data_IF_740173686885
#
_entry.id   IF_740173686885
#
_cell.length_a   1.000
_cell.length_b   1.000
_cell.length_c   1.000
_cell.angle_alpha   90.00
_cell.angle_beta   90.00
_cell.angle_gamma   90.00
#
_symmetry.space_group_name_H-M   'P 1'
#
loop_
_entity.id
_entity.type
_entity.pdbx_description
1 polymer ?
#
# COMPACT_ATOMS: atom_id res chain seq x y z
N UNK A 1 16.63 0.39 9.86
CA UNK A 1 16.43 0.35 8.82
C UNK A 1 15.26 0.15 8.02
N UNK A 2 14.53 1.55 7.65
CA UNK A 2 13.26 1.55 6.56
C UNK A 2 13.57 0.24 5.68
N UNK A 3 12.10 -0.27 5.16
CA UNK A 3 12.05 -0.67 3.96
C UNK A 3 11.20 -0.17 3.45
N UNK A 4 11.52 0.00 2.04
CA UNK A 4 10.59 0.44 1.30
C UNK A 4 10.05 -0.58 1.29
N UNK A 5 8.31 -0.11 0.75
CA UNK A 5 7.05 -1.05 0.37
C UNK A 5 6.07 -0.50 -0.12
N UNK A 6 5.74 -0.85 -1.22
CA UNK A 6 4.31 -0.73 -2.61
C UNK A 6 3.27 -1.28 -1.67
N UNK A 7 2.48 -0.20 -1.72
CA UNK A 7 0.89 -0.07 -1.72
C UNK A 7 0.48 -0.47 -3.22
N UNK A 8 -0.27 -1.48 -3.21
CA UNK A 8 -0.84 -2.32 -4.09
C UNK A 8 -2.70 -1.67 -4.00
N UNK A 9 -3.23 -1.27 -4.93
CA UNK A 9 -4.93 -1.11 -4.62
C UNK A 9 -5.30 -2.57 -4.87
N UNK A 10 -6.54 -2.92 -4.12
CA UNK A 10 -7.21 -3.86 -4.41
C UNK A 10 -7.92 -4.46 -5.49
N UNK A 11 -8.89 -3.24 -6.02
CA UNK A 11 -9.20 -3.58 -7.41
C UNK A 11 -8.71 -3.38 -9.02
N UNK A 12 -7.80 -2.54 -8.90
CA UNK A 12 -6.65 -2.46 -9.99
C UNK A 12 -5.61 -2.98 -9.89
N UNK A 13 -5.39 -3.29 -8.80
CA UNK A 13 -3.20 -4.36 -9.15
C UNK A 13 -3.18 -3.28 -9.53
N UNK A 14 -3.30 -2.09 -9.09
CA UNK A 14 -1.95 -1.18 -9.41
C UNK A 14 -1.34 -0.70 -8.53
N UNK A 15 0.27 -0.54 -8.27
CA UNK A 15 0.89 -0.54 -7.26
C UNK A 15 1.80 1.34 -7.63
N UNK A 16 0.67 2.34 -6.96
CA UNK A 16 0.40 3.86 -6.86
C UNK A 16 1.44 4.36 -5.61
N UNK A 17 1.03 3.95 -4.80
CA UNK A 17 1.85 4.07 -3.74
C UNK A 17 3.09 3.53 -2.84
N UNK A 18 4.14 4.00 -2.27
CA UNK A 18 4.98 4.14 -1.68
C UNK A 18 5.56 4.19 -0.39
N UNK A 19 5.80 4.00 0.55
CA UNK A 19 5.88 3.77 1.63
C UNK A 19 6.86 3.31 2.26
N UNK A 20 7.56 3.80 3.24
CA UNK A 20 8.72 3.41 4.41
C UNK A 20 8.28 3.24 5.84
N UNK A 21 8.37 1.34 5.71
CA UNK A 21 7.67 0.67 6.81
C UNK A 21 9.16 -0.07 8.04
N UNK A 22 8.98 0.54 9.11
CA UNK A 22 9.72 -0.39 9.95
C UNK A 22 9.96 -1.64 10.47
N UNK A 23 10.17 -2.87 9.83
CA UNK A 23 9.97 -4.00 9.73
C UNK A 23 10.24 -5.05 11.15
N UNK A 24 11.09 -4.07 11.91
CA UNK A 24 11.29 -3.82 13.48
C UNK A 24 9.79 -4.33 14.24
N UNK A 25 9.31 -2.87 14.02
CA UNK A 25 7.91 -2.18 14.71
C UNK A 25 6.45 -2.85 14.01
N UNK A 26 6.78 -2.73 12.84
CA UNK A 26 4.71 -3.52 12.29
C UNK A 26 5.56 -4.64 11.48
N UNK A 27 5.51 -5.66 11.94
CA UNK A 27 5.56 -7.11 11.34
C UNK A 27 4.08 -7.37 10.24
N UNK A 28 3.22 -6.46 10.38
CA UNK A 28 1.61 -7.26 9.93
C UNK A 28 1.63 -6.17 8.64
N UNK A 29 0.98 -7.04 7.81
CA UNK A 29 0.75 -6.35 6.49
C UNK A 29 -0.11 -5.06 6.57
N UNK A 30 0.38 -3.48 6.15
CA UNK A 30 -0.28 -2.62 5.93
C UNK A 30 -1.56 -2.75 5.01
N UNK A 31 -2.42 -2.00 5.14
CA UNK A 31 -3.72 -2.42 4.46
C UNK A 31 -4.29 -0.70 4.70
N UNK A 32 -4.46 -0.05 3.87
CA UNK A 32 -4.72 1.44 3.97
C UNK A 32 -5.60 2.08 2.68
N UNK A 33 -6.93 2.53 3.29
CA UNK A 33 -8.05 3.64 2.36
C UNK A 33 -6.98 4.49 1.86
N UNK A 34 -6.99 4.55 0.50
CA UNK A 34 -6.22 5.77 -0.32
C UNK A 34 -6.86 5.69 -1.91
N UNK A 35 -6.93 6.75 -2.20
CA UNK A 35 -7.51 7.22 -3.33
C UNK A 35 -7.20 6.37 -4.57
N UNK A 36 -7.41 5.76 -5.36
CA UNK A 36 -7.30 5.52 -6.72
C UNK A 36 -7.65 6.09 -8.06
N UNK A 37 -6.73 7.02 -8.28
CA UNK A 37 -6.72 7.75 -9.49
C UNK A 37 -7.22 7.03 -10.32
N UNK A 38 -7.19 5.58 -11.17
CA UNK A 38 -7.80 4.76 -11.70
C UNK A 38 -9.41 4.41 -11.69
N UNK A 39 -9.51 4.12 -10.34
CA UNK A 39 -10.84 3.99 -10.34
C UNK A 39 -11.43 4.83 -10.18
N UNK A 40 -11.22 6.26 -10.01
CA UNK A 40 -11.85 7.36 -9.22
C UNK A 40 -12.95 7.18 -7.74
N UNK A 41 -11.99 6.22 -6.92
CA UNK A 41 -12.46 6.16 -5.58
C UNK A 41 -11.41 5.70 -4.39
N UNK A 42 -12.11 5.99 -3.53
CA UNK A 42 -11.68 5.52 -2.40
C UNK A 42 -11.32 3.72 -1.80
N UNK A 43 -10.07 3.33 -2.62
CA UNK A 43 -10.17 2.18 -2.06
C UNK A 43 -8.88 1.51 -1.30
N UNK A 44 -9.09 0.26 -0.72
CA UNK A 44 -7.96 -0.62 0.16
C UNK A 44 -6.85 -0.61 -0.92
N UNK A 45 -5.43 -0.65 -0.19
CA UNK A 45 -4.57 -0.40 -0.90
C UNK A 45 -3.78 -1.67 0.16
N UNK A 46 -2.94 -2.26 -0.44
CA UNK A 46 -3.14 -3.42 0.65
C UNK A 46 -1.22 -3.22 0.60
N UNK A 47 -0.26 -3.96 1.06
CA UNK A 47 1.03 -4.05 0.92
C UNK A 47 1.55 -5.28 0.09
N UNK A 48 2.24 -5.07 -0.93
CA UNK A 48 3.20 -5.97 -2.20
C UNK A 48 4.54 -5.46 -1.90
N UNK A 49 5.02 -7.14 -2.56
CA UNK A 49 6.19 -7.28 -2.27
C UNK A 49 7.54 -6.49 -3.64
#
# INVERSE_FOLDING_TARGET
MGQIIHLACTECKRRNYTTTKNKKNDPDRIELKKYCKFCRKHTLHKETR
#
